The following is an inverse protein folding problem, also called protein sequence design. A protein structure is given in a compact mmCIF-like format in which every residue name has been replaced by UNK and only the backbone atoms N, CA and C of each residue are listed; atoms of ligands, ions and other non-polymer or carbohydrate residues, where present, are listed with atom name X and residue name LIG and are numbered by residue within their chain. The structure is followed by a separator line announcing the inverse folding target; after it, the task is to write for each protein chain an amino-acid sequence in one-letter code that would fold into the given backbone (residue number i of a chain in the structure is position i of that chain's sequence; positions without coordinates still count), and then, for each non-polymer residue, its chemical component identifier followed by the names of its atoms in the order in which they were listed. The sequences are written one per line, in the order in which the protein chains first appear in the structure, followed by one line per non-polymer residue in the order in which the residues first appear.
data_IF_499592080267
#
_entry.id   IF_499592080267
#
_cell.length_a   1.000
_cell.length_b   1.000
_cell.length_c   1.000
_cell.angle_alpha   90.00
_cell.angle_beta   90.00
_cell.angle_gamma   90.00
#
_symmetry.space_group_name_H-M   'P 1'
#
loop_
_entity.id
_entity.type
_entity.pdbx_description
1 polymer ?
#
# COMPACT_ATOMS: atom_id res chain seq x y z
N UNK A 1 2.56 8.79 -22.30
CA UNK A 1 3.17 8.22 -21.61
C UNK A 1 2.86 6.65 -21.43
N UNK A 2 3.55 5.54 -21.25
CA UNK A 2 3.63 4.22 -20.79
C UNK A 2 3.66 3.67 -19.26
N UNK A 3 2.30 2.83 -19.10
CA UNK A 3 2.15 2.91 -17.29
C UNK A 3 3.13 2.24 -17.01
N UNK A 4 3.98 1.76 -17.93
CA UNK A 4 5.71 1.64 -16.67
C UNK A 4 6.44 2.38 -16.76
N UNK A 5 6.45 3.29 -17.70
CA UNK A 5 6.91 4.36 -17.44
C UNK A 5 6.75 5.82 -16.51
N UNK A 6 5.05 5.88 -16.21
CA UNK A 6 4.76 6.26 -15.20
C UNK A 6 4.68 5.97 -13.33
N UNK A 7 4.84 4.35 -13.52
CA UNK A 7 5.16 3.88 -12.68
C UNK A 7 6.97 4.17 -11.82
N UNK A 8 7.90 4.10 -12.56
CA UNK A 8 9.13 4.38 -12.76
C UNK A 8 9.51 5.83 -12.08
N UNK A 9 8.69 6.44 -12.81
CA UNK A 9 8.82 8.13 -12.74
C UNK A 9 7.86 8.40 -11.16
N UNK A 10 7.55 7.41 -10.72
CA UNK A 10 6.50 7.80 -9.34
C UNK A 10 7.38 8.10 -8.21
N UNK A 11 8.24 6.36 -8.37
CA UNK A 11 9.43 6.07 -7.40
C UNK A 11 10.56 7.38 -7.40
N UNK A 12 10.86 7.41 -8.62
CA UNK A 12 11.72 8.29 -9.12
C UNK A 12 11.99 9.53 -8.44
N UNK A 13 10.41 10.32 -8.84
CA UNK A 13 10.20 11.42 -8.29
C UNK A 13 10.05 11.51 -6.71
N UNK A 14 9.35 10.77 -6.17
CA UNK A 14 9.24 10.55 -4.79
C UNK A 14 10.89 10.56 -3.94
N UNK A 15 11.65 9.57 -4.58
CA UNK A 15 13.02 9.67 -4.05
C UNK A 15 14.13 10.34 -4.20
N UNK A 16 13.98 11.36 -5.28
CA UNK A 16 14.94 12.09 -5.82
C UNK A 16 14.21 13.64 -5.89
N UNK A 17 12.93 13.88 -5.94
CA UNK A 17 13.14 15.46 -5.75
C UNK A 17 12.08 15.75 -4.25
N UNK A 18 11.77 17.27 -4.77
CA UNK A 18 11.18 17.61 -3.67
C UNK A 18 10.14 18.02 -3.54
N UNK A 19 9.28 16.72 -2.91
CA UNK A 19 7.77 16.55 -3.13
C UNK A 19 6.97 16.63 -1.73
N UNK A 20 7.83 17.16 -0.70
CA UNK A 20 7.34 17.54 0.25
C UNK A 20 6.32 18.05 -0.03
N UNK A 21 5.06 17.70 1.38
CA UNK A 21 4.06 18.45 1.59
C UNK A 21 4.24 19.74 1.41
N UNK A 22 3.85 21.47 1.04
CA UNK A 22 3.66 22.69 2.14
C UNK A 22 2.40 22.39 3.37
N UNK A 23 2.40 21.60 3.55
CA UNK A 23 1.43 21.76 4.88
C UNK A 23 2.11 20.65 5.72
N UNK A 24 1.92 20.85 7.14
CA UNK A 24 2.37 19.74 8.23
C UNK A 24 1.14 18.96 8.42
N UNK A 25 1.47 17.89 9.00
CA UNK A 25 0.97 16.07 9.26
C UNK A 25 -0.73 16.84 10.11
N UNK A 26 -0.36 18.17 11.01
CA UNK A 26 -1.41 18.50 12.21
C UNK A 26 -0.96 17.67 13.42
N UNK A 27 -0.20 16.72 13.40
CA UNK A 27 0.25 15.91 14.35
C UNK A 27 1.23 17.10 15.59
N UNK A 28 1.74 17.87 14.89
CA UNK A 28 2.10 18.93 16.07
C UNK A 28 1.31 19.46 17.14
N UNK A 29 0.28 19.88 16.17
CA UNK A 29 -1.18 19.90 17.57
C UNK A 29 -1.83 19.11 18.39
N UNK A 30 -1.17 17.83 18.62
CA UNK A 30 -0.70 16.85 19.79
C UNK A 30 0.01 16.48 20.44
N UNK A 31 -0.55 16.25 21.81
CA UNK A 31 0.99 16.11 22.93
C UNK A 31 0.79 15.42 23.83
N UNK A 32 1.10 14.38 24.14
CA UNK A 32 0.91 13.04 24.98
C UNK A 32 1.19 13.92 26.40
N UNK A 33 0.71 13.54 27.63
CA UNK A 33 0.69 14.08 29.09
C UNK A 33 2.02 12.92 29.39
N UNK A 34 2.93 13.57 29.51
CA UNK A 34 4.22 12.86 29.91
C UNK A 34 3.80 12.17 31.36
N UNK A 35 4.05 10.87 31.87
CA UNK A 35 4.18 10.19 32.96
C UNK A 35 5.45 10.01 33.55
N UNK A 36 5.81 10.85 34.52
CA UNK A 36 7.40 10.37 35.15
C UNK A 36 7.36 9.37 35.89
N UNK A 37 6.34 8.66 36.52
CA UNK A 37 6.67 7.68 37.07
C UNK A 37 4.91 6.53 36.30
N UNK A 38 5.61 5.78 35.52
CA UNK A 38 3.93 4.81 34.74
C UNK A 38 4.04 3.71 35.72
N UNK A 39 4.60 3.34 36.58
CA UNK A 39 4.65 1.94 37.68
C UNK A 39 4.61 0.97 36.18
N UNK A 40 4.98 1.03 35.44
CA UNK A 40 4.79 -0.14 34.42
C UNK A 40 6.54 -0.83 34.02
N UNK A 41 7.18 -2.07 33.68
CA UNK A 41 8.03 -2.28 33.13
C UNK A 41 7.95 -2.05 31.57
N UNK A 42 9.22 -1.73 30.96
CA UNK A 42 9.18 -1.80 29.83
C UNK A 42 8.82 -3.15 28.89
N UNK A 43 9.34 -4.02 29.61
CA UNK A 43 9.04 -5.40 28.84
C UNK A 43 7.81 -5.92 29.04
N UNK A 44 6.81 -5.20 29.42
CA UNK A 44 5.72 -5.41 29.84
C UNK A 44 4.74 -5.00 28.62
N UNK A 45 5.53 -3.57 27.74
CA UNK A 45 4.52 -3.17 26.82
C UNK A 45 4.56 -3.94 25.77
N UNK A 46 3.47 -4.14 25.27
CA UNK A 46 2.81 -5.49 24.51
C UNK A 46 1.79 -4.52 23.22
N UNK A 47 3.03 -4.45 21.98
CA UNK A 47 2.24 -3.88 21.12
C UNK A 47 1.36 -4.71 19.49
N UNK A 48 1.42 -5.97 20.27
CA UNK A 48 0.92 -6.61 19.43
C UNK A 48 -0.75 -6.60 19.19
N UNK A 49 -1.41 -7.29 17.60
CA UNK A 49 -2.52 -6.93 18.16
C UNK A 49 -3.22 -7.88 17.04
N UNK A 50 -4.44 -8.52 17.32
CA UNK A 50 -4.54 -9.24 16.24
C UNK A 50 -5.91 -8.48 14.68
N UNK A 51 -5.93 -8.30 13.77
CA UNK A 51 -6.21 -7.75 12.89
C UNK A 51 -6.41 -8.78 11.71
N UNK A 52 -8.32 -8.68 10.80
CA UNK A 52 -7.89 -10.01 9.31
C UNK A 52 -7.61 -11.34 10.00
N UNK A 53 -7.48 -12.04 11.26
CA UNK A 53 -7.43 -13.14 11.53
C UNK A 53 -5.57 -13.29 11.58
N UNK A 54 -5.39 -11.94 11.44
CA UNK A 54 -4.13 -12.18 11.55
C UNK A 54 -2.76 -11.98 12.58
N UNK A 55 -2.38 -11.65 12.92
CA UNK A 55 -1.66 -11.22 14.44
C UNK A 55 -0.38 -10.40 13.80
N UNK A 56 -0.57 -8.94 14.44
CA UNK A 56 0.47 -8.20 13.93
C UNK A 56 1.27 -7.87 15.42
N UNK A 57 2.47 -7.68 15.28
CA UNK A 57 4.23 -7.54 16.48
C UNK A 57 3.34 -5.85 16.59
N UNK A 58 3.20 -4.84 15.91
CA UNK A 58 3.49 -3.86 16.15
C UNK A 58 1.91 -3.42 15.40
N UNK A 59 1.37 -2.02 16.01
CA UNK A 59 0.40 -1.42 14.85
C UNK A 59 0.65 -0.57 14.10
N UNK A 60 1.81 -1.12 13.01
CA UNK A 60 1.94 -0.62 12.21
C UNK A 60 1.75 -1.18 10.43
N UNK A 61 1.77 -0.59 9.54
CA UNK A 61 1.37 -0.64 7.82
C UNK A 61 2.52 0.35 7.15
N UNK A 62 3.10 -1.11 6.59
CA UNK A 62 3.90 -0.22 5.39
C UNK A 62 2.50 -0.44 4.20
N UNK A 63 2.46 1.08 3.97
CA UNK A 63 1.36 1.52 3.07
C UNK A 63 1.50 0.94 1.38
N UNK A 64 0.47 0.94 0.57
CA UNK A 64 0.34 0.56 -0.72
C UNK A 64 1.56 1.93 -1.44
N UNK A 65 2.44 1.44 -1.95
CA UNK A 65 3.12 2.18 -3.12
C UNK A 65 3.55 2.07 -4.20
N UNK A 66 4.03 0.75 -4.40
CA UNK A 66 4.72 0.35 -5.69
C UNK A 66 4.40 -1.55 -6.65
N UNK A 67 4.42 -1.67 -7.54
CA UNK A 67 4.71 -2.87 -8.39
C UNK A 67 4.43 -2.34 -9.71
N UNK A 68 5.26 -3.39 -10.94
CA UNK A 68 4.62 -3.25 -12.53
C UNK A 68 5.39 -3.19 -12.95
N UNK A 69 7.29 -2.64 -12.32
CA UNK A 69 8.27 -2.44 -13.03
C UNK A 69 9.28 -3.62 -12.45
N UNK A 70 10.67 -3.86 -12.94
CA UNK A 70 11.51 -4.25 -12.10
C UNK A 70 12.37 -4.08 -10.90
N UNK A 71 12.68 -2.86 -10.88
CA UNK A 71 12.45 -2.26 -9.73
C UNK A 71 11.71 -1.82 -8.58
N UNK A 72 10.60 -1.83 -8.80
CA UNK A 72 9.27 -1.99 -8.14
C UNK A 72 9.31 -3.39 -7.59
N UNK A 73 9.99 -4.19 -8.03
CA UNK A 73 9.49 -5.79 -7.62
C UNK A 73 10.24 -5.71 -6.62
N UNK A 74 11.70 -5.54 -7.06
CA UNK A 74 12.73 -5.55 -5.90
C UNK A 74 12.87 -4.49 -4.85
N UNK A 75 11.85 -3.06 -4.46
CA UNK A 75 11.48 -2.84 -3.44
C UNK A 75 10.16 -3.34 -2.58
N UNK A 76 9.62 -4.00 -3.64
CA UNK A 76 8.36 -4.45 -2.83
C UNK A 76 9.30 -5.76 -1.93
N UNK A 77 9.69 -6.76 -2.71
CA UNK A 77 10.76 -7.64 -2.12
C UNK A 77 11.09 -7.47 -0.61
N UNK A 78 12.07 -6.20 -0.93
CA UNK A 78 12.73 -5.72 0.34
C UNK A 78 11.86 -5.08 1.55
N UNK A 79 10.70 -4.64 1.36
CA UNK A 79 9.87 -4.46 2.20
C UNK A 79 9.03 -5.30 2.59
N UNK A 80 8.59 -6.15 1.43
CA UNK A 80 8.16 -7.38 2.45
C UNK A 80 8.54 -8.69 3.40
N UNK A 81 10.41 -8.56 3.06
CA UNK A 81 11.38 -9.27 3.72
C UNK A 81 11.33 -8.80 5.09
N UNK A 82 11.52 -7.06 5.17
CA UNK A 82 11.29 -6.62 6.62
C UNK A 82 10.36 -7.02 7.27
N UNK A 83 9.04 -6.83 6.43
CA UNK A 83 7.86 -6.91 7.47
C UNK A 83 7.52 -8.14 7.61
N UNK A 84 7.76 -9.08 7.25
CA UNK A 84 7.94 -10.64 7.55
C UNK A 84 9.17 -10.57 8.98
N UNK A 85 9.93 -10.00 8.88
CA UNK A 85 10.85 -9.96 10.09
C UNK A 85 10.21 -9.18 11.61
N UNK A 86 10.02 -8.65 10.94
CA UNK A 86 9.19 -7.46 12.12
C UNK A 86 7.72 -8.23 12.17
N UNK A 87 7.15 -8.50 11.80
CA UNK A 87 5.35 -9.01 12.24
C UNK A 87 4.15 -8.04 11.57
N UNK A 88 5.09 -6.69 10.99
CA UNK A 88 3.83 -6.02 10.98
C UNK A 88 3.05 -5.94 9.84
N UNK A 89 2.31 -5.22 9.23
CA UNK A 89 1.47 -5.37 7.70
C UNK A 89 1.81 -4.65 6.47
N UNK A 90 1.85 -5.15 5.93
CA UNK A 90 2.06 -4.47 4.36
C UNK A 90 1.25 -4.32 3.47
N UNK A 91 0.86 -3.22 2.55
CA UNK A 91 0.02 -3.42 1.48
C UNK A 91 1.09 -3.20 0.08
N UNK A 92 0.41 -3.75 -1.22
CA UNK A 92 0.97 -3.54 -2.46
C UNK A 92 0.43 -2.47 -3.10
N UNK A 93 1.07 -1.91 -4.44
CA UNK A 93 1.26 -0.87 -4.95
C UNK A 93 -0.38 -1.02 -5.68
N UNK A 94 -0.89 -0.40 -6.89
CA UNK A 94 -1.96 -0.55 -7.20
C UNK A 94 -1.68 -1.69 -8.32
N UNK A 95 -2.61 -2.50 -8.70
CA UNK A 95 -2.67 -3.86 -8.91
C UNK A 95 -3.43 -3.67 -10.49
N UNK A 96 -3.81 -2.86 -11.20
CA UNK A 96 -4.50 -2.35 -12.24
C UNK A 96 -3.24 -2.69 -13.41
N UNK A 97 -1.92 -2.41 -13.53
CA UNK A 97 -1.52 -2.77 -14.61
C UNK A 97 -1.12 -4.42 -14.52
N UNK A 98 -1.03 -5.13 -13.76
CA UNK A 98 -0.87 -6.46 -13.47
C UNK A 98 -2.32 -7.14 -13.89
N UNK A 99 -3.57 -6.39 -14.05
CA UNK A 99 -4.64 -7.05 -14.50
C UNK A 99 -4.60 -6.92 -15.84
N UNK A 100 -4.23 -5.80 -16.02
CA UNK A 100 -4.34 -5.33 -17.74
C UNK A 100 -3.03 -6.27 -18.54
N UNK A 101 -2.46 -6.34 -17.95
CA UNK A 101 -0.86 -7.05 -18.24
C UNK A 101 -0.56 -8.51 -17.13
N UNK A 102 -0.78 -9.59 -17.40
CA UNK A 102 -1.03 -10.63 -16.48
C UNK A 102 0.68 -10.69 -16.46
N UNK A 103 1.69 -10.65 -17.38
CA UNK A 103 3.34 -10.92 -17.13
C UNK A 103 3.90 -10.09 -16.15
N UNK A 104 2.79 -8.94 -15.92
CA UNK A 104 3.55 -7.93 -14.76
C UNK A 104 3.26 -8.79 -13.45
N UNK A 105 2.18 -9.26 -12.93
CA UNK A 105 1.85 -10.10 -11.90
C UNK A 105 2.94 -10.75 -10.65
N UNK A 106 3.91 -10.94 -11.50
CA UNK A 106 5.38 -11.28 -10.69
C UNK A 106 6.48 -10.45 -10.12
N UNK A 107 5.87 -9.08 -10.43
CA UNK A 107 6.21 -7.91 -9.97
C UNK A 107 5.85 -7.40 -8.62
N UNK A 108 4.57 -8.22 -8.27
CA UNK A 108 3.68 -7.94 -6.83
C UNK A 108 4.04 -9.37 -5.76
N UNK A 109 4.42 -10.65 -6.50
CA UNK A 109 4.57 -11.67 -6.11
C UNK A 109 5.66 -11.69 -4.55
N UNK A 110 5.19 -11.41 -3.65
CA UNK A 110 5.98 -12.21 -2.03
C UNK A 110 5.52 -12.83 -1.59
N UNK A 111 4.42 -13.64 -1.35
CA UNK A 111 4.52 -14.68 -0.59
C UNK A 111 5.47 -15.46 0.10
N UNK A 112 5.93 -15.78 -1.22
CA UNK A 112 7.45 -16.87 -1.09
C UNK A 112 8.07 -16.39 -0.11
N UNK A 113 8.68 -14.88 0.38
CA UNK A 113 9.35 -14.23 1.59
C UNK A 113 8.56 -13.84 2.46
N UNK A 114 7.53 -13.85 2.37
CA UNK A 114 6.38 -13.13 3.59
C UNK A 114 4.80 -13.47 3.81
N UNK A 115 5.12 -15.14 4.16
CA UNK A 115 4.04 -16.06 3.83
C UNK A 115 2.90 -15.81 4.97
N UNK A 116 3.76 -14.91 6.08
CA UNK A 116 2.60 -14.63 7.74
C UNK A 116 2.08 -13.49 7.59
N UNK A 117 2.57 -12.75 7.27
CA UNK A 117 1.81 -10.82 7.22
C UNK A 117 0.84 -10.65 7.04
N UNK A 118 0.18 -10.00 7.28
CA UNK A 118 -1.04 -9.31 6.97
C UNK A 118 -1.19 -8.45 5.47
N UNK A 119 -0.86 -8.69 4.08
CA UNK A 119 -0.90 -8.17 3.13
C UNK A 119 -1.97 -7.79 2.42
N UNK A 120 -2.10 -6.52 1.79
CA UNK A 120 -3.56 -5.93 1.33
C UNK A 120 -2.82 -5.73 0.02
N UNK A 121 -4.15 -6.16 -0.82
CA UNK A 121 -4.16 -6.05 -2.47
C UNK A 121 -4.67 -4.57 -2.33
N UNK A 122 -4.42 -3.93 -3.48
CA UNK A 122 -4.91 -2.41 -4.00
C UNK A 122 -5.33 -2.41 -5.13
N UNK A 123 -6.56 -1.26 -5.29
CA UNK A 123 -6.79 -1.06 -6.95
C UNK A 123 -7.28 0.22 -6.68
N UNK A 124 -7.36 1.65 -7.30
CA UNK A 124 -8.02 2.33 -7.46
C UNK A 124 -9.62 2.59 -7.93
N UNK A 125 -10.16 3.14 -7.06
CA UNK A 125 -11.56 3.14 -6.55
C UNK A 125 -12.57 3.47 -7.93
N UNK A 126 -11.71 4.51 -8.55
CA UNK A 126 -11.85 4.87 -9.69
C UNK A 126 -12.18 4.10 -10.65
N UNK A 127 -11.34 2.74 -10.86
CA UNK A 127 -11.58 1.89 -11.55
C UNK A 127 -12.84 1.12 -12.07
N UNK A 128 -13.90 1.24 -10.97
CA UNK A 128 -15.25 0.85 -11.10
C UNK A 128 -15.90 1.34 -11.70
N UNK A 129 -16.00 2.53 -11.80
CA UNK A 129 -16.32 3.63 -12.86
C UNK A 129 -16.05 3.45 -14.50
N UNK A 130 -14.83 2.66 -14.84
CA UNK A 130 -14.22 2.52 -15.74
C UNK A 130 -14.57 0.86 -16.07
N UNK A 131 -15.33 -0.05 -15.73
CA UNK A 131 -15.74 -1.69 -16.48
C UNK A 131 -15.21 -2.08 -15.18
N UNK A 132 -14.26 -1.94 -14.13
CA UNK A 132 -13.89 -3.18 -13.11
C UNK A 132 -15.36 -3.38 -12.23
N UNK A 133 -15.12 -4.97 -11.91
CA UNK A 133 -16.08 -5.45 -11.03
C UNK A 133 -15.50 -6.12 -10.00
N UNK A 134 -16.72 -6.95 -9.65
CA UNK A 134 -16.02 -8.48 -8.63
C UNK A 134 -15.11 -8.79 -8.85
N UNK A 135 -15.05 -9.33 -10.21
CA UNK A 135 -14.04 -10.49 -10.71
C UNK A 135 -12.65 -9.71 -10.70
N UNK A 136 -12.23 -8.42 -11.07
CA UNK A 136 -11.18 -7.21 -10.55
C UNK A 136 -10.65 -7.87 -9.96
N UNK A 137 -11.60 -7.03 -8.57
CA UNK A 137 -11.10 -7.29 -7.08
C UNK A 137 -10.81 -8.48 -6.84
N UNK A 138 -11.61 -9.65 -6.85
CA UNK A 138 -10.81 -10.81 -6.56
C UNK A 138 -9.49 -11.54 -7.12
N UNK A 139 -9.75 -11.42 -8.68
CA UNK A 139 -8.19 -11.32 -9.51
C UNK A 139 -7.15 -10.44 -8.74
N UNK A 140 -7.43 -8.82 -8.16
CA UNK A 140 -6.33 -8.40 -7.43
C UNK A 140 -5.96 -8.94 -6.32
N UNK A 141 -6.72 -9.64 -5.30
CA UNK A 141 -6.20 -10.58 -3.83
C UNK A 141 -5.81 -11.80 -4.23
N UNK A 142 -6.31 -12.78 -5.16
CA UNK A 142 -6.20 -13.95 -5.34
C UNK A 142 -4.59 -14.01 -5.75
N UNK A 143 -4.12 -12.72 -6.60
CA UNK A 143 -3.08 -12.74 -7.79
C UNK A 143 -1.56 -12.81 -6.81
N UNK A 144 -1.91 -12.49 -5.30
CA UNK A 144 -0.96 -12.36 -3.95
C UNK A 144 -1.37 -12.78 -3.09
N UNK A 145 -2.41 -13.70 -3.24
CA UNK A 145 -2.79 -14.39 -1.64
C UNK A 145 -3.02 -13.64 -0.89
N UNK A 146 -3.61 -12.08 -0.58
CA UNK A 146 -3.63 -11.01 0.29
C UNK A 146 -4.78 -11.84 1.07
N UNK A 147 -4.72 -11.13 2.00
CA UNK A 147 -5.97 -10.98 3.20
C UNK A 147 -7.04 -10.32 2.97
N UNK A 148 -6.19 -8.78 2.18
CA UNK A 148 -7.77 -8.04 2.01
C UNK A 148 -7.52 -7.13 0.96
N UNK A 149 -8.22 -5.82 0.74
CA UNK A 149 -8.32 -5.30 -0.55
C UNK A 149 -8.29 -3.92 -0.08
N UNK A 150 -7.01 -3.12 -0.31
CA UNK A 150 -7.37 -1.37 -0.60
C UNK A 150 -8.19 -0.90 -1.79
N UNK A 151 -9.00 -0.16 -1.44
CA UNK A 151 -10.02 0.92 -3.14
C UNK A 151 -9.27 1.99 -2.08
N UNK A 152 -8.46 2.74 -3.15
CA UNK A 152 -7.50 4.06 -3.11
C UNK A 152 -8.17 5.19 -3.51
N UNK A 153 -8.55 6.16 -2.85
CA UNK A 153 -8.97 7.42 -3.69
C UNK A 153 -7.94 8.46 -3.51
N UNK A 154 -7.97 8.73 -5.11
CA UNK A 154 -6.91 9.63 -5.34
C UNK A 154 -7.49 10.54 -6.29
N UNK A 155 -8.37 11.05 -6.44
CA UNK A 155 -8.94 12.35 -7.60
C UNK A 155 -8.60 13.29 -8.08
N UNK A 156 -7.61 14.20 -6.78
CA UNK A 156 -6.93 15.38 -7.19
C UNK A 156 -5.73 14.35 -7.92
N UNK A 157 -5.18 13.48 -7.43
CA UNK A 157 -3.73 13.01 -8.76
C UNK A 157 -4.32 12.95 -9.69
N UNK A 158 -5.34 12.03 -9.73
CA UNK A 158 -6.08 12.07 -11.70
C UNK A 158 -6.59 13.49 -12.13
N UNK A 159 -6.72 14.33 -11.61
CA UNK A 159 -7.17 15.34 -12.24
C UNK A 159 -6.00 16.12 -12.64
N UNK A 160 -5.12 16.31 -12.25
CA UNK A 160 -3.72 16.70 -12.38
C UNK A 160 -2.60 16.17 -13.42
N UNK A 161 -2.87 14.67 -13.47
CA UNK A 161 -1.90 13.74 -14.24
C UNK A 161 -2.77 13.38 -15.70
N UNK A 162 -1.78 13.67 -16.64
CA UNK A 162 -2.26 14.18 -18.28
C UNK A 162 -3.38 13.02 -18.59
N UNK A 163 -2.93 12.09 -18.23
CA UNK A 163 -4.00 10.39 -18.58
C UNK A 163 -5.00 10.00 -17.48
N UNK A 164 -4.83 10.86 -16.33
CA UNK A 164 -5.85 10.59 -14.99
C UNK A 164 -7.00 9.75 -15.73
N UNK A 165 -7.64 8.97 -14.61
CA UNK A 165 -9.33 8.84 -14.52
C UNK A 165 -10.31 9.78 -13.61
N UNK A 166 -10.74 10.48 -14.12
CA UNK A 166 -11.70 11.91 -13.47
C UNK A 166 -12.66 11.42 -12.86
N UNK A 167 -13.42 10.25 -13.44
CA UNK A 167 -14.94 9.81 -13.53
C UNK A 167 -15.56 8.97 -12.30
N UNK A 168 -15.78 10.24 -11.22
CA UNK A 168 -15.74 9.55 -9.55
C UNK A 168 -17.13 9.97 -9.46
N UNK A 169 -18.08 10.11 -9.89
CA UNK A 169 -19.28 10.43 -9.74
C UNK A 169 -19.99 8.99 -9.55
N UNK A 170 -20.91 8.83 -8.59
CA UNK A 170 -21.71 7.31 -8.44
C UNK A 170 -20.91 6.47 -7.77
N UNK A 171 -19.52 6.83 -7.03
CA UNK A 171 -18.70 5.76 -6.28
C UNK A 171 -19.36 4.95 -5.54
N UNK A 172 -19.95 5.87 -4.29
CA UNK A 172 -20.40 6.02 -3.02
C UNK A 172 -21.78 5.46 -2.47
#
# INVERSE_FOLDING_TARGET
MSLTTRKADHIRINLEEDVRSGLTTGLESYHFLHRALPELDLEKVNLSLPLFKRFLQAPILISSMTGGTEEAAQINRTLAEAAQATGIAMGLGSQRAAIEHPELAETFHVRDIAPDILLFANLGAVQLNYGYGLDECRRAVDMIEADALILHFNAVQEAVQPEGDTRFAGLA
#
